data_IF_169245052182
#
_entry.id   IF_169245052182
#
_cell.length_a   1.000
_cell.length_b   1.000
_cell.length_c   1.000
_cell.angle_alpha   90.00
_cell.angle_beta   90.00
_cell.angle_gamma   90.00
#
_symmetry.space_group_name_H-M   'P 1'
#
loop_
_entity.id
_entity.type
_entity.pdbx_description
1 polymer ?
#
# COMPACT_ATOMS: atom_id res chain seq x y z
N UNK A 1 -37.01 0.27 -52.89
CA UNK A 1 -36.12 -0.14 -50.96
C UNK A 1 -34.83 -0.03 -51.33
N UNK A 2 -34.12 0.31 -51.49
CA UNK A 2 -32.76 0.88 -51.80
C UNK A 2 -31.84 1.99 -50.61
N UNK A 3 -32.05 2.44 -49.68
CA UNK A 3 -31.92 3.25 -48.53
C UNK A 3 -31.53 2.44 -47.30
N UNK A 4 -31.83 1.59 -46.72
CA UNK A 4 -31.54 1.13 -45.82
C UNK A 4 -30.19 0.57 -45.21
N UNK A 5 -29.39 0.08 -46.47
CA UNK A 5 -27.79 -0.36 -46.06
C UNK A 5 -26.30 0.83 -45.97
N UNK A 6 -27.49 2.22 -46.11
CA UNK A 6 -25.84 2.76 -45.69
C UNK A 6 -25.62 3.82 -44.54
N UNK A 7 -26.56 3.12 -43.24
CA UNK A 7 -26.62 3.91 -42.47
C UNK A 7 -25.73 2.94 -41.10
N UNK A 8 -25.33 1.19 -40.98
CA UNK A 8 -24.42 0.68 -40.60
C UNK A 8 -23.32 0.85 -40.42
N UNK A 9 -22.66 1.62 -41.78
CA UNK A 9 -21.04 1.70 -41.69
C UNK A 9 -20.67 2.91 -40.83
N UNK A 10 -21.26 3.78 -40.39
CA UNK A 10 -20.56 4.78 -39.76
C UNK A 10 -20.85 4.93 -38.00
N UNK A 11 -20.74 3.82 -37.72
CA UNK A 11 -20.63 3.27 -36.14
C UNK A 11 -19.20 2.34 -35.56
N UNK A 12 -18.31 2.38 -36.45
CA UNK A 12 -16.94 2.25 -35.97
C UNK A 12 -15.83 2.30 -35.97
N UNK A 13 -16.08 4.14 -35.73
CA UNK A 13 -14.92 5.10 -36.09
C UNK A 13 -14.51 5.89 -34.64
N UNK A 14 -15.33 5.26 -33.20
CA UNK A 14 -14.61 5.61 -32.32
C UNK A 14 -14.08 4.54 -31.46
N UNK A 15 -13.08 4.52 -32.18
CA UNK A 15 -11.75 3.38 -31.48
C UNK A 15 -11.36 4.56 -30.01
N UNK A 16 -11.68 3.21 -29.30
CA UNK A 16 -10.93 4.26 -28.11
C UNK A 16 -9.87 4.56 -28.27
N UNK A 17 -9.09 5.62 -27.86
CA UNK A 17 -8.25 6.39 -27.58
C UNK A 17 -7.73 6.24 -26.46
N UNK A 18 -7.54 5.61 -25.65
CA UNK A 18 -7.14 5.31 -24.39
C UNK A 18 -5.45 5.82 -24.55
N UNK A 19 -4.88 7.01 -24.05
CA UNK A 19 -4.60 7.65 -23.43
C UNK A 19 -4.03 7.03 -22.28
N UNK A 20 -2.81 6.49 -22.60
CA UNK A 20 -2.26 5.93 -21.09
C UNK A 20 -1.36 6.87 -20.74
N UNK A 21 -2.25 7.97 -19.90
CA UNK A 21 -1.15 8.86 -18.73
C UNK A 21 -0.49 8.24 -18.32
N UNK A 22 1.17 8.28 -18.44
CA UNK A 22 2.46 8.17 -18.37
C UNK A 22 2.87 8.46 -17.10
N UNK A 23 2.13 9.29 -16.10
CA UNK A 23 2.39 9.38 -14.72
C UNK A 23 1.92 8.93 -13.57
N UNK A 24 2.07 7.01 -13.63
CA UNK A 24 1.99 6.63 -12.83
C UNK A 24 3.26 6.44 -12.14
N UNK A 25 3.26 7.44 -11.18
CA UNK A 25 3.94 7.71 -9.54
C UNK A 25 4.07 6.54 -9.16
N UNK A 26 4.91 6.29 -8.88
CA UNK A 26 5.48 3.87 -8.39
C UNK A 26 5.04 4.42 -6.60
N UNK A 27 3.91 3.97 -5.96
CA UNK A 27 3.49 3.98 -5.01
C UNK A 27 4.94 3.56 -4.14
N UNK A 28 5.22 4.64 -3.21
CA UNK A 28 6.56 4.54 -2.28
C UNK A 28 6.18 3.62 -1.13
N UNK A 29 6.54 2.47 -0.69
CA UNK A 29 6.44 1.59 0.80
C UNK A 29 6.69 2.52 1.92
N UNK A 30 6.80 2.06 2.60
CA UNK A 30 7.63 2.56 4.41
C UNK A 30 8.08 1.73 5.16
N UNK A 31 8.73 1.81 5.69
CA UNK A 31 8.86 0.51 6.90
C UNK A 31 8.95 0.83 8.18
N UNK A 32 8.83 0.37 9.53
CA UNK A 32 9.00 0.65 10.93
C UNK A 32 10.41 -0.67 10.95
N UNK A 33 10.98 -0.55 11.69
CA UNK A 33 12.04 -1.28 11.84
C UNK A 33 11.84 -1.94 13.37
N UNK A 34 12.01 -3.03 13.68
CA UNK A 34 11.56 -3.98 15.22
C UNK A 34 12.74 -4.06 15.53
N UNK A 35 12.93 -4.17 17.00
CA UNK A 35 14.40 -4.52 18.09
C UNK A 35 14.88 -5.72 17.31
N UNK A 36 13.52 -6.81 17.17
CA UNK A 36 14.02 -8.02 17.25
C UNK A 36 12.74 -8.77 16.14
N UNK A 37 13.38 -9.80 15.72
CA UNK A 37 12.48 -10.96 14.05
C UNK A 37 11.25 -11.12 15.05
N UNK A 38 10.32 -10.50 14.52
CA UNK A 38 9.05 -10.39 14.79
C UNK A 38 8.32 -11.65 13.93
N UNK A 39 8.03 -13.10 15.00
CA UNK A 39 6.92 -13.82 14.26
C UNK A 39 5.52 -13.60 13.30
N UNK A 40 4.74 -12.64 13.78
CA UNK A 40 3.45 -12.11 13.23
C UNK A 40 3.13 -10.60 13.62
N UNK A 41 2.50 -10.14 12.69
CA UNK A 41 2.24 -8.25 13.28
C UNK A 41 0.56 -9.13 13.70
N UNK A 42 0.54 -8.45 14.90
CA UNK A 42 -1.30 -9.10 15.48
C UNK A 42 -2.36 -7.86 15.02
N UNK A 43 -1.61 -6.54 14.72
CA UNK A 43 -2.34 -5.43 14.12
C UNK A 43 -1.25 -4.34 13.60
N UNK A 44 -1.49 -3.40 13.00
CA UNK A 44 -1.33 -2.13 12.18
C UNK A 44 -2.24 -1.36 11.62
N UNK A 45 -2.04 0.14 12.41
CA UNK A 45 -3.14 1.10 12.09
C UNK A 45 -2.59 2.06 12.69
N UNK A 46 -3.45 3.07 12.42
CA UNK A 46 -2.92 4.73 12.44
C UNK A 46 -3.59 5.13 13.72
N UNK A 47 -2.31 5.94 14.53
CA UNK A 47 -2.74 5.84 15.74
C UNK A 47 -4.06 7.05 16.69
N UNK A 48 -4.13 7.65 15.51
CA UNK A 48 -5.24 9.22 16.02
C UNK A 48 -6.59 8.28 15.46
N UNK A 49 -7.20 7.36 14.52
CA UNK A 49 -8.42 6.98 14.13
C UNK A 49 -8.75 5.46 14.11
N UNK A 50 -7.20 4.68 14.61
CA UNK A 50 -7.69 3.16 14.44
C UNK A 50 -7.74 2.82 13.35
N UNK A 51 -7.93 3.08 11.81
CA UNK A 51 -7.96 2.69 10.71
C UNK A 51 -6.57 1.75 10.20
N UNK A 52 -6.78 1.09 9.54
CA UNK A 52 -6.07 -0.33 9.32
C UNK A 52 -5.61 -0.04 8.38
N UNK A 53 -4.04 -0.38 8.72
CA UNK A 53 -2.73 -0.10 7.25
C UNK A 53 -2.50 -1.31 6.69
N UNK A 54 -2.38 -1.39 5.52
CA UNK A 54 -1.89 -2.68 5.04
C UNK A 54 -0.31 -2.59 5.30
N UNK A 55 0.26 -3.87 5.53
CA UNK A 55 1.84 -4.13 6.12
C UNK A 55 1.74 -5.45 5.47
N UNK A 56 3.14 -6.27 5.55
CA UNK A 56 3.65 -7.74 5.63
C UNK A 56 5.02 -7.48 6.66
N UNK A 57 5.22 -8.63 6.70
CA UNK A 57 6.75 -8.39 7.69
C UNK A 57 7.82 -8.55 6.37
N UNK A 58 8.39 -7.56 6.16
CA UNK A 58 10.07 -7.92 5.92
C UNK A 58 10.15 -9.68 5.80
N UNK A 59 11.33 -9.47 4.29
CA UNK A 59 12.12 -11.38 4.53
C UNK A 59 12.55 -11.64 5.86
N UNK A 60 13.92 -10.69 6.11
CA UNK A 60 14.52 -10.93 7.37
C UNK A 60 13.45 -10.57 8.77
N UNK A 61 12.31 -10.51 8.79
CA UNK A 61 11.32 -10.29 10.00
C UNK A 61 11.47 -9.21 10.90
N UNK A 62 12.41 -8.48 10.32
CA UNK A 62 13.40 -7.49 11.04
C UNK A 62 12.53 -6.21 10.84
N UNK A 63 11.27 -5.52 10.15
CA UNK A 63 10.79 -4.98 9.81
C UNK A 63 9.48 -5.15 9.85
N UNK A 64 8.22 -3.64 9.92
CA UNK A 64 7.49 -4.22 8.93
C UNK A 64 7.11 -3.23 8.04
N UNK A 65 6.88 -3.97 6.40
CA UNK A 65 6.63 -2.70 5.56
C UNK A 65 5.26 -2.42 5.19
N UNK A 66 4.87 -1.15 5.45
CA UNK A 66 3.61 -0.59 4.83
C UNK A 66 2.95 0.27 3.51
N UNK A 67 1.85 -0.51 3.45
CA UNK A 67 1.36 0.10 2.01
C UNK A 67 0.23 1.11 2.12
N UNK A 68 0.52 2.19 1.04
CA UNK A 68 -0.12 3.42 1.07
C UNK A 68 -0.32 3.92 2.70
N UNK A 69 0.84 3.98 2.89
CA UNK A 69 1.00 4.54 3.98
C UNK A 69 0.64 6.28 4.15
N UNK A 70 -0.09 6.65 4.88
CA UNK A 70 -0.60 8.40 4.61
C UNK A 70 0.75 8.91 5.42
N UNK A 71 1.80 9.64 4.93
CA UNK A 71 3.13 10.03 5.39
C UNK A 71 2.84 11.21 6.53
N UNK A 72 3.24 11.42 7.66
CA UNK A 72 3.47 12.33 8.86
C UNK A 72 2.23 12.02 9.57
N UNK A 73 1.57 10.62 9.53
CA UNK A 73 0.76 10.04 10.44
C UNK A 73 1.57 9.28 11.34
N UNK A 74 0.96 9.12 12.73
CA UNK A 74 1.49 8.01 13.56
C UNK A 74 1.11 6.81 13.60
N UNK A 75 1.76 5.52 13.58
CA UNK A 75 1.60 4.46 13.35
C UNK A 75 1.48 3.62 14.87
N UNK A 76 0.58 2.64 15.01
CA UNK A 76 0.15 2.02 16.53
C UNK A 76 0.90 1.00 15.37
N UNK A 77 1.47 -0.17 16.28
CA UNK A 77 1.90 -1.78 15.77
C UNK A 77 1.83 -2.61 16.58
N UNK A 78 1.10 -3.82 16.73
CA UNK A 78 1.94 -5.05 17.61
C UNK A 78 2.13 -5.96 16.95
N UNK A 79 3.06 -6.68 17.85
CA UNK A 79 3.36 -7.42 17.06
C UNK A 79 3.88 -9.05 18.19
N UNK A 80 4.03 -10.08 16.97
CA UNK A 80 4.40 -10.96 18.38
C UNK A 80 6.13 -11.55 18.12
N UNK A 81 7.08 -11.20 18.78
CA UNK A 81 8.53 -11.71 18.42
C UNK A 81 8.48 -13.09 17.98
N UNK A 82 9.88 -13.73 18.06
CA UNK A 82 9.95 -15.05 17.65
C UNK A 82 10.22 -15.48 19.39
N UNK A 83 10.65 -15.07 20.44
CA UNK A 83 10.62 -15.63 21.61
C UNK A 83 9.40 -15.89 22.63
N UNK A 84 8.34 -15.47 21.67
CA UNK A 84 6.62 -15.19 22.18
C UNK A 84 6.58 -13.97 22.72
N UNK A 85 7.54 -13.04 23.07
CA UNK A 85 7.21 -11.44 23.52
C UNK A 85 6.22 -10.68 22.52
N UNK A 86 5.09 -10.30 23.16
CA UNK A 86 4.19 -9.22 22.99
C UNK A 86 4.24 -7.91 23.02
N UNK A 87 5.07 -6.92 21.81
CA UNK A 87 4.96 -5.48 22.08
C UNK A 87 4.02 -4.82 21.62
N UNK A 88 3.95 -3.43 22.07
CA UNK A 88 2.77 -2.44 21.61
C UNK A 88 3.85 -1.26 21.21
N UNK A 89 4.34 -0.99 19.99
CA UNK A 89 4.61 0.19 19.28
C UNK A 89 4.42 1.34 18.64
N UNK A 90 4.34 2.13 19.09
CA UNK A 90 3.67 4.01 18.68
C UNK A 90 5.20 4.21 18.09
N UNK A 91 5.15 4.62 16.54
CA UNK A 91 6.09 5.19 15.79
C UNK A 91 5.25 6.54 15.38
N UNK A 92 6.27 7.29 15.37
CA UNK A 92 6.29 9.05 14.89
C UNK A 92 6.71 8.82 13.25
N UNK A 93 6.25 9.58 12.63
CA UNK A 93 6.81 9.85 10.95
C UNK A 93 8.18 9.88 11.27
N UNK A 94 9.40 10.16 12.00
CA UNK A 94 10.42 10.46 11.91
C UNK A 94 11.11 9.02 12.24
N UNK A 95 10.61 7.89 12.66
CA UNK A 95 10.89 6.58 12.71
C UNK A 95 10.12 5.90 11.95
N UNK A 96 9.93 6.04 10.59
CA UNK A 96 8.90 5.74 9.60
C UNK A 96 9.63 5.85 8.28
N UNK A 97 10.87 4.46 7.53
CA UNK A 97 11.62 5.30 6.59
C UNK A 97 11.13 4.67 5.49
N UNK A 98 11.40 5.39 4.34
CA UNK A 98 10.96 4.49 2.70
C UNK A 98 11.67 3.37 2.72
N UNK A 99 10.72 2.76 1.91
CA UNK A 99 11.56 1.09 2.04
C UNK A 99 12.65 1.37 0.30
N UNK A 100 13.93 1.35 0.56
CA UNK A 100 14.73 1.45 -0.81
C UNK A 100 14.91 0.05 -1.58
N UNK A 101 14.73 0.12 -3.11
CA UNK A 101 15.19 -1.09 -3.25
C UNK A 101 16.11 -1.30 -4.29
#
# INVERSE_FOLDING_TARGET
MRKIFLIVLLLICFGRIHAQDSTAVKKQDYQIFLPHPAKEIKYLMYEKDFLPIQGVLSEDRKSVIMKEYKTGTKVRVKVEYEDGTVEEIIKSPCFIDPVIL
#
